data_IF_513685156447
#
_entry.id   IF_513685156447
#
_cell.length_a   1.000
_cell.length_b   1.000
_cell.length_c   1.000
_cell.angle_alpha   90.00
_cell.angle_beta   90.00
_cell.angle_gamma   90.00
#
_symmetry.space_group_name_H-M   'P 1'
#
loop_
_entity.id
_entity.type
_entity.pdbx_description
1 polymer ?
#
# COMPACT_ATOMS: atom_id res chain seq x y z
N UNK A 1 25.13 -22.55 16.68
CA UNK A 1 24.67 -22.26 17.80
C UNK A 1 26.51 -21.39 18.32
N UNK A 2 26.68 -20.32 18.29
CA UNK A 2 28.38 -19.89 18.48
C UNK A 2 27.73 -19.19 19.93
N UNK A 3 28.94 -18.87 20.42
CA UNK A 3 29.14 -17.94 21.87
C UNK A 3 29.49 -16.49 21.63
N UNK A 4 29.53 -15.67 21.38
CA UNK A 4 30.00 -14.28 21.45
C UNK A 4 30.47 -13.59 22.36
N UNK A 5 31.18 -13.08 22.56
CA UNK A 5 31.44 -12.02 22.93
C UNK A 5 30.73 -10.53 22.39
N UNK A 6 29.99 -9.39 23.45
CA UNK A 6 29.40 -8.37 22.77
C UNK A 6 30.20 -7.71 21.87
N UNK A 7 31.64 -7.39 22.26
CA UNK A 7 32.65 -6.41 21.03
C UNK A 7 32.47 -7.40 19.59
N UNK A 8 32.09 -8.50 19.43
CA UNK A 8 32.45 -9.27 18.84
C UNK A 8 31.01 -9.80 17.31
N UNK A 9 29.81 -9.09 17.78
CA UNK A 9 28.68 -8.93 17.27
C UNK A 9 28.84 -8.61 15.82
N UNK A 10 29.47 -7.41 15.85
CA UNK A 10 29.70 -6.86 14.39
C UNK A 10 30.76 -7.53 13.56
N UNK A 11 31.34 -8.44 13.74
CA UNK A 11 32.47 -8.97 13.03
C UNK A 11 31.92 -10.18 12.66
N UNK A 12 31.06 -11.14 13.73
CA UNK A 12 29.85 -12.01 13.06
C UNK A 12 28.91 -11.59 12.36
N UNK A 13 28.36 -10.67 12.40
CA UNK A 13 27.31 -10.01 11.40
C UNK A 13 27.98 -9.68 10.15
N UNK A 14 29.18 -9.08 10.09
CA UNK A 14 29.43 -8.74 8.96
C UNK A 14 30.27 -10.14 7.80
N UNK A 15 30.85 -11.10 8.68
CA UNK A 15 30.96 -12.63 8.14
C UNK A 15 29.71 -13.22 7.65
N UNK A 16 28.88 -13.35 8.58
CA UNK A 16 27.96 -14.34 8.78
C UNK A 16 26.85 -13.47 7.80
N UNK A 17 26.34 -12.66 7.82
CA UNK A 17 25.32 -12.22 6.98
C UNK A 17 25.38 -11.35 5.73
N UNK A 18 26.70 -10.40 5.60
CA UNK A 18 26.98 -9.87 4.37
C UNK A 18 27.99 -10.38 3.85
N UNK A 19 29.16 -11.23 4.43
CA UNK A 19 29.61 -12.39 2.94
C UNK A 19 29.47 -13.72 2.43
N UNK A 20 28.11 -13.99 3.75
CA UNK A 20 28.17 -15.58 3.16
C UNK A 20 26.12 -15.07 3.31
N UNK A 21 25.76 -13.87 2.91
CA UNK A 21 24.25 -13.81 2.63
C UNK A 21 23.44 -14.28 3.47
N UNK A 22 24.03 -14.21 4.46
CA UNK A 22 22.45 -14.72 5.28
C UNK A 22 21.20 -13.81 5.31
N UNK A 23 20.10 -14.33 5.97
CA UNK A 23 18.98 -13.36 6.25
C UNK A 23 19.22 -12.74 7.38
N UNK A 24 20.05 -12.77 8.62
CA UNK A 24 20.81 -12.17 9.43
C UNK A 24 20.84 -13.02 10.95
N UNK A 25 21.43 -12.33 11.95
CA UNK A 25 21.56 -13.11 13.23
C UNK A 25 20.49 -13.22 14.14
N UNK A 26 20.34 -14.12 14.84
CA UNK A 26 19.18 -14.24 16.25
C UNK A 26 20.53 -13.86 17.64
N UNK A 27 20.70 -13.10 18.07
CA UNK A 27 21.05 -12.95 18.94
C UNK A 27 20.42 -13.32 20.69
N UNK A 28 21.13 -14.02 21.38
CA UNK A 28 20.65 -14.30 22.34
C UNK A 28 21.00 -13.66 23.49
N UNK A 29 21.00 -13.01 24.46
CA UNK A 29 21.22 -12.90 26.12
C UNK A 29 20.43 -13.49 26.94
N UNK A 30 20.70 -13.62 28.08
CA UNK A 30 20.02 -14.04 29.50
C UNK A 30 18.40 -13.63 29.29
N UNK A 31 18.42 -12.86 29.15
CA UNK A 31 16.92 -12.40 29.32
C UNK A 31 16.37 -12.04 27.96
N UNK A 32 16.84 -11.65 26.90
CA UNK A 32 16.19 -11.04 25.57
C UNK A 32 17.02 -11.83 24.48
N UNK A 33 15.97 -11.59 23.14
CA UNK A 33 15.89 -12.39 21.90
C UNK A 33 16.30 -10.95 20.76
N UNK A 34 17.11 -10.56 19.96
CA UNK A 34 17.73 -9.40 19.34
C UNK A 34 17.56 -10.44 17.87
N UNK A 35 17.13 -10.21 16.52
CA UNK A 35 16.91 -9.93 15.17
C UNK A 35 17.49 -8.47 14.64
N UNK A 36 19.13 -9.67 14.58
CA UNK A 36 19.86 -8.62 13.60
C UNK A 36 19.50 -9.05 11.78
N UNK A 37 18.89 -8.12 10.91
CA UNK A 37 19.06 -8.35 9.84
C UNK A 37 19.93 -6.89 8.70
N UNK A 38 20.30 -6.87 7.41
CA UNK A 38 20.79 -6.13 7.07
C UNK A 38 19.45 -5.03 6.34
N UNK A 39 19.89 -3.65 6.76
CA UNK A 39 18.88 -2.67 5.83
C UNK A 39 19.05 -2.57 4.69
N UNK A 40 18.17 -2.87 3.63
CA UNK A 40 18.00 -2.30 2.54
C UNK A 40 17.98 -1.08 1.80
N UNK A 41 18.69 -0.43 0.86
CA UNK A 41 18.29 1.06 0.85
C UNK A 41 17.98 1.06 -0.55
N UNK A 42 17.00 1.88 -0.97
CA UNK A 42 16.49 2.02 -2.22
C UNK A 42 15.90 3.38 -2.36
N UNK A 43 16.36 3.44 -3.51
CA UNK A 43 15.70 4.98 -4.55
C UNK A 43 14.63 5.00 -5.09
N UNK A 44 13.37 5.14 -4.27
CA UNK A 44 12.38 5.13 -5.11
C UNK A 44 11.54 6.44 -5.14
N UNK A 45 10.28 6.58 -5.66
CA UNK A 45 9.49 6.99 -6.00
C UNK A 45 8.55 8.00 -5.78
N UNK A 46 8.36 9.37 -5.44
CA UNK A 46 7.49 10.06 -4.54
C UNK A 46 5.79 9.45 -5.15
N UNK A 47 5.14 8.73 -5.15
CA UNK A 47 3.67 8.65 -5.84
C UNK A 47 2.48 9.51 -5.11
N UNK A 48 2.41 9.47 -4.00
CA UNK A 48 1.36 10.37 -3.87
C UNK A 48 1.40 10.55 -1.65
N UNK A 49 0.60 11.39 -1.29
CA UNK A 49 0.99 11.30 0.28
C UNK A 49 -0.19 11.63 0.73
N UNK A 50 -0.51 11.74 2.30
CA UNK A 50 -0.94 11.86 3.55
C UNK A 50 -1.34 13.02 4.02
N UNK A 51 -2.01 14.07 4.43
CA UNK A 51 -1.45 15.10 5.28
C UNK A 51 -2.18 14.71 6.26
N UNK A 52 -1.46 15.32 7.56
CA UNK A 52 -1.85 15.20 9.00
C UNK A 52 -2.41 17.34 9.16
N UNK A 53 -2.82 17.84 10.17
CA UNK A 53 -2.95 19.10 11.03
C UNK A 53 -1.46 20.13 10.21
N UNK A 54 -1.46 20.68 10.29
CA UNK A 54 -0.40 22.25 10.45
C UNK A 54 0.37 21.96 8.47
N UNK A 55 -0.15 21.56 7.54
CA UNK A 55 0.33 21.47 6.12
C UNK A 55 1.60 20.50 6.50
N UNK A 56 1.69 19.23 7.24
CA UNK A 56 2.79 18.30 7.51
C UNK A 56 2.06 17.17 6.55
N UNK A 57 3.26 16.22 6.39
CA UNK A 57 3.13 14.87 6.07
C UNK A 57 2.91 13.81 6.60
N UNK A 58 1.80 12.74 6.69
CA UNK A 58 1.74 12.04 7.55
C UNK A 58 2.95 10.19 6.94
N UNK A 59 1.99 10.34 5.95
CA UNK A 59 2.44 9.23 5.44
C UNK A 59 2.92 9.42 3.92
N UNK A 60 3.81 8.84 2.82
CA UNK A 60 4.19 8.71 1.59
C UNK A 60 3.93 7.17 0.63
N UNK A 61 3.52 7.24 -0.43
CA UNK A 61 3.13 6.48 -1.20
C UNK A 61 4.10 6.15 -2.02
N UNK A 62 5.10 4.77 -2.17
CA UNK A 62 6.43 5.00 -2.80
C UNK A 62 5.92 3.97 -3.98
N UNK A 63 6.96 4.00 -5.31
CA UNK A 63 6.76 3.17 -6.30
C UNK A 63 8.42 3.42 -7.15
N UNK A 64 7.73 1.90 -7.81
CA UNK A 64 9.31 2.32 -8.89
C UNK A 64 9.11 2.35 -10.50
N UNK A 65 9.72 2.64 -11.05
CA UNK A 65 9.84 3.17 -12.44
C UNK A 65 9.47 1.64 -13.52
N UNK A 66 8.40 1.29 -13.97
CA UNK A 66 8.58 0.15 -14.94
C UNK A 66 8.75 0.86 -16.34
N UNK A 67 8.69 2.00 -16.59
CA UNK A 67 9.22 2.64 -17.93
C UNK A 67 8.90 4.44 -17.36
N UNK A 68 9.14 5.39 -18.53
CA UNK A 68 9.55 6.46 -18.11
C UNK A 68 7.86 7.02 -18.22
N UNK A 69 7.04 6.62 -18.26
CA UNK A 69 5.40 6.97 -17.77
C UNK A 69 5.01 6.17 -16.92
N UNK A 70 5.73 5.08 -16.61
CA UNK A 70 4.58 3.71 -15.89
C UNK A 70 4.92 3.52 -14.37
N UNK A 71 4.40 3.50 -12.86
CA UNK A 71 5.18 3.50 -11.90
C UNK A 71 4.17 2.88 -11.34
N UNK A 72 4.97 1.28 -11.14
CA UNK A 72 3.94 0.24 -9.88
C UNK A 72 4.54 0.96 -8.32
N UNK A 73 3.62 1.48 -7.48
CA UNK A 73 3.28 1.35 -6.01
C UNK A 73 3.68 -0.15 -5.62
N UNK A 74 4.20 -0.35 -4.60
CA UNK A 74 5.11 -1.19 -3.85
C UNK A 74 5.40 -0.50 -2.65
N UNK A 75 4.43 0.13 -2.00
CA UNK A 75 4.50 0.48 -0.24
C UNK A 75 4.06 1.95 0.19
N UNK A 76 4.08 2.15 1.39
CA UNK A 76 4.16 3.69 2.17
C UNK A 76 5.61 3.48 3.17
N UNK A 77 5.35 4.71 3.24
CA UNK A 77 6.06 5.05 4.63
C UNK A 77 5.75 6.29 5.61
N UNK A 78 5.50 5.88 6.63
CA UNK A 78 5.62 7.18 7.62
C UNK A 78 6.23 7.76 8.57
N UNK A 79 7.84 7.21 8.51
CA UNK A 79 8.75 7.35 9.32
C UNK A 79 9.32 8.31 8.43
N UNK A 80 8.94 9.91 8.46
CA UNK A 80 9.63 10.76 7.44
C UNK A 80 10.29 11.47 8.45
N UNK A 81 11.29 11.18 9.60
CA UNK A 81 11.88 12.37 10.50
C UNK A 81 11.16 13.29 11.51
N UNK A 82 11.52 14.32 11.61
CA UNK A 82 11.73 15.50 12.22
C UNK A 82 9.69 16.09 11.44
N UNK A 83 8.86 16.70 12.78
CA UNK A 83 8.10 17.48 11.97
C UNK A 83 8.63 18.52 11.30
N UNK A 84 9.81 19.11 11.30
CA UNK A 84 10.32 20.25 10.50
C UNK A 84 10.59 19.24 8.53
N UNK A 85 11.11 18.66 8.72
CA UNK A 85 11.28 17.77 7.89
C UNK A 85 9.66 17.10 6.69
N UNK A 86 8.69 16.96 7.53
CA UNK A 86 7.62 16.84 7.26
C UNK A 86 6.69 17.75 6.41
N UNK A 87 6.92 18.87 7.17
CA UNK A 87 6.90 20.11 6.45
C UNK A 87 7.38 20.87 5.47
N UNK A 88 8.54 20.83 5.36
CA UNK A 88 9.54 20.82 4.39
C UNK A 88 9.26 20.08 2.88
N UNK A 89 8.78 18.56 3.55
CA UNK A 89 8.57 17.61 2.58
C UNK A 89 6.80 17.80 2.03
N UNK A 90 5.72 18.35 2.84
CA UNK A 90 4.68 18.97 2.44
C UNK A 90 4.97 20.02 1.19
N UNK A 91 6.22 20.94 1.96
CA UNK A 91 5.78 22.23 1.11
C UNK A 91 6.59 21.96 -0.18
N UNK A 92 7.37 20.89 -0.44
CA UNK A 92 7.85 20.26 -1.61
C UNK A 92 6.50 19.70 -2.89
N UNK A 93 6.01 18.86 -1.90
CA UNK A 93 5.01 17.82 -2.86
C UNK A 93 4.22 18.83 -3.26
N UNK A 94 3.60 19.67 -1.70
CA UNK A 94 1.87 20.44 -2.44
C UNK A 94 1.98 21.19 -3.83
N UNK A 95 3.61 21.19 -4.13
CA UNK A 95 3.52 22.22 -5.83
C UNK A 95 3.05 20.88 -6.68
N UNK A 96 3.77 19.90 -6.79
CA UNK A 96 3.41 18.53 -7.42
C UNK A 96 2.24 17.97 -7.11
N UNK A 97 1.11 18.38 -6.99
CA UNK A 97 -0.26 17.91 -6.67
C UNK A 97 -0.52 17.24 -8.77
N UNK A 98 -0.99 16.40 -8.49
CA UNK A 98 -2.05 15.79 -9.86
C UNK A 98 -3.42 14.98 -9.48
N UNK A 99 -4.15 15.18 -10.49
CA UNK A 99 -5.34 14.44 -10.38
C UNK A 99 -5.27 12.64 -11.00
N UNK A 100 -6.05 12.19 -10.17
CA UNK A 100 -6.04 10.72 -10.52
C UNK A 100 -7.36 10.35 -10.37
N UNK A 101 -8.05 9.70 -11.46
CA UNK A 101 -9.02 8.67 -11.51
C UNK A 101 -9.29 7.46 -10.03
N UNK A 102 -7.67 6.77 -9.57
CA UNK A 102 -7.91 6.02 -9.26
C UNK A 102 -7.79 6.54 -7.54
N UNK A 103 -8.32 5.86 -6.80
CA UNK A 103 -8.60 5.93 -5.32
C UNK A 103 -7.77 5.59 -4.32
N UNK A 104 -6.45 5.62 -2.95
CA UNK A 104 -6.55 5.36 -2.44
C UNK A 104 -6.67 5.59 -1.28
N UNK A 105 -6.06 4.60 -0.37
CA UNK A 105 -6.22 5.27 1.12
C UNK A 105 -5.22 4.37 1.97
N UNK A 106 -4.39 5.15 3.23
CA UNK A 106 -3.79 4.47 4.23
C UNK A 106 -4.76 3.53 4.75
N UNK A 107 -3.79 2.75 5.61
CA UNK A 107 -4.35 1.95 6.72
C UNK A 107 -5.62 2.39 7.95
N UNK A 108 -5.04 3.46 8.07
CA UNK A 108 -5.74 4.40 8.57
C UNK A 108 -7.09 5.31 8.10
N UNK A 109 -7.08 5.23 6.79
CA UNK A 109 -8.66 5.43 6.41
C UNK A 109 -8.00 6.50 5.88
N UNK A 110 -7.04 7.45 5.75
CA UNK A 110 -6.69 8.89 4.80
C UNK A 110 -6.32 8.70 3.89
N UNK A 111 -7.12 9.76 2.94
CA UNK A 111 -6.75 9.65 1.43
C UNK A 111 -5.47 10.10 0.77
N UNK A 112 -5.08 9.47 0.35
CA UNK A 112 -3.39 10.06 -0.60
C UNK A 112 -4.14 11.46 -1.12
N UNK A 113 -3.39 12.16 -1.35
CA UNK A 113 -2.98 13.37 -2.44
C UNK A 113 -1.96 12.38 -3.33
N UNK A 114 -2.20 12.52 -4.59
CA UNK A 114 -1.17 12.18 -5.71
C UNK A 114 -0.45 13.02 -5.92
N UNK A 115 0.66 12.81 -6.65
CA UNK A 115 1.67 13.77 -6.84
C UNK A 115 2.39 13.48 -8.57
N UNK A 116 2.60 14.29 -9.69
CA UNK A 116 3.33 13.85 -10.31
C UNK A 116 4.45 13.60 -9.78
N UNK A 117 5.27 12.10 -10.31
CA UNK A 117 5.96 11.50 -10.00
C UNK A 117 7.51 12.24 -10.79
N UNK A 118 8.17 13.25 -9.73
CA UNK A 118 9.20 13.75 -10.21
C UNK A 118 10.28 13.83 -9.08
N UNK A 119 9.80 13.49 -7.80
CA UNK A 119 10.70 13.12 -6.67
C UNK A 119 11.20 11.88 -6.31
N UNK A 120 12.27 11.49 -6.31
CA UNK A 120 13.51 10.36 -5.46
C UNK A 120 13.39 10.65 -4.18
N UNK A 121 13.21 9.77 -3.14
CA UNK A 121 13.64 9.42 -2.32
C UNK A 121 14.83 7.95 -1.57
N UNK A 122 15.47 8.50 -1.06
CA UNK A 122 16.16 7.35 0.05
C UNK A 122 15.60 6.70 0.89
N UNK A 123 14.93 5.58 0.70
CA UNK A 123 14.60 4.17 1.73
C UNK A 123 15.59 3.22 2.46
N UNK A 124 15.32 3.54 4.02
CA UNK A 124 15.62 1.93 3.93
C UNK A 124 14.59 0.79 4.92
N UNK A 125 14.81 -0.41 4.51
CA UNK A 125 14.17 -1.19 4.70
C UNK A 125 14.17 -2.53 5.63
N UNK A 126 13.59 -2.60 6.23
CA UNK A 126 14.16 -4.14 6.75
C UNK A 126 13.85 -5.75 6.01
N UNK A 127 13.08 -5.45 5.15
CA UNK A 127 12.45 -6.42 4.55
C UNK A 127 11.52 -6.57 3.22
N UNK A 128 11.84 -7.17 2.10
CA UNK A 128 10.64 -6.74 1.03
C UNK A 128 9.30 -8.31 0.87
N UNK A 129 8.12 -8.35 1.40
CA UNK A 129 7.17 -9.28 1.20
C UNK A 129 6.88 -9.04 0.23
N UNK A 130 6.65 -10.65 -0.56
CA UNK A 130 6.04 -10.93 -1.80
C UNK A 130 4.84 -11.45 -1.69
N UNK A 131 4.28 -12.02 -0.46
CA UNK A 131 3.33 -12.91 -0.31
C UNK A 131 3.02 -12.22 0.93
N UNK A 132 1.40 -12.47 1.29
CA UNK A 132 0.67 -12.12 2.42
C UNK A 132 0.40 -13.63 2.83
N UNK A 133 0.32 -13.25 4.63
CA UNK A 133 0.13 -14.66 5.43
C UNK A 133 -0.69 -15.79 5.07
N UNK A 134 -2.24 -15.48 4.00
CA UNK A 134 -2.78 -16.20 3.61
C UNK A 134 -1.91 -16.89 2.15
N UNK A 135 -0.63 -16.62 1.90
CA UNK A 135 0.13 -17.24 0.86
C UNK A 135 -0.50 -16.74 -0.36
N UNK A 136 -0.93 -15.67 -0.64
CA UNK A 136 -1.53 -15.39 -1.53
C UNK A 136 -0.88 -13.76 -2.33
N UNK A 137 -0.12 -13.59 -3.37
CA UNK A 137 0.65 -13.13 -4.02
C UNK A 137 0.47 -11.47 -3.62
N UNK A 138 1.67 -10.47 -3.18
CA UNK A 138 1.23 -9.19 -3.16
C UNK A 138 0.95 -8.70 -4.34
N UNK A 139 -0.36 -7.79 -4.30
CA UNK A 139 -0.57 -6.98 -5.65
C UNK A 139 -1.14 -5.56 -5.30
N UNK A 140 -0.26 -4.35 -6.54
CA UNK A 140 -0.40 -2.92 -6.32
C UNK A 140 -0.57 -2.84 -7.53
N UNK A 141 -1.18 -1.04 -7.34
CA UNK A 141 -1.36 -1.15 -8.62
C UNK A 141 -0.31 -0.47 -9.61
N UNK A 142 -0.63 -0.46 -10.84
CA UNK A 142 0.06 0.20 -11.64
C UNK A 142 -0.76 1.56 -12.12
N UNK A 143 0.22 1.97 -12.54
CA UNK A 143 0.29 3.76 -12.88
C UNK A 143 0.99 4.82 -13.98
N UNK A 144 0.01 4.93 -15.01
CA UNK A 144 0.38 5.63 -16.19
C UNK A 144 0.35 7.16 -15.99
N UNK A 145 1.21 8.02 -16.00
CA UNK A 145 1.48 9.42 -16.38
C UNK A 145 1.26 9.86 -17.41
N UNK A 146 -0.18 10.15 -17.91
CA UNK A 146 -0.38 11.28 -19.02
C UNK A 146 -1.06 12.31 -18.77
N UNK A 147 -0.80 13.46 -19.43
CA UNK A 147 -1.56 15.00 -19.36
C UNK A 147 -1.27 15.42 -17.91
N UNK A 148 -0.15 15.27 -17.28
CA UNK A 148 0.19 15.47 -15.64
C UNK A 148 -1.49 14.58 -15.18
N UNK A 149 -2.00 13.78 -15.33
CA UNK A 149 -2.85 12.97 -14.32
C UNK A 149 -1.97 11.34 -14.42
N UNK A 150 -2.40 10.83 -13.49
CA UNK A 150 -1.90 9.62 -12.81
C UNK A 150 -3.30 9.07 -13.19
N UNK A 151 -3.56 7.67 -14.20
CA UNK A 151 -4.11 6.86 -14.27
C UNK A 151 -3.63 5.78 -13.93
N UNK A 152 -5.12 4.66 -13.58
CA UNK A 152 -4.36 3.71 -12.84
C UNK A 152 -4.55 2.36 -14.41
N UNK A 153 -3.33 1.63 -14.29
CA UNK A 153 -3.43 0.50 -15.78
C UNK A 153 -4.36 -0.53 -15.09
N UNK A 154 -3.41 -0.93 -14.40
CA UNK A 154 -3.73 -2.48 -13.85
C UNK A 154 -3.74 -2.89 -12.31
N UNK A 155 -4.17 -3.84 -11.68
CA UNK A 155 -3.78 -4.73 -10.80
C UNK A 155 -2.15 -5.75 -10.59
N UNK A 156 -0.74 -5.41 -10.54
CA UNK A 156 0.26 -6.05 -11.22
C UNK A 156 0.42 -7.36 -9.77
N UNK A 157 1.01 -8.28 -9.68
CA UNK A 157 1.97 -8.98 -9.08
C UNK A 157 3.15 -8.03 -8.57
N UNK A 158 3.11 -8.07 -6.95
CA UNK A 158 4.17 -7.67 -6.82
C UNK A 158 4.56 -7.54 -5.41
N UNK A 159 5.19 -6.78 -4.83
CA UNK A 159 5.95 -6.47 -3.31
C UNK A 159 5.72 -5.46 -2.35
N UNK A 160 5.65 -5.76 -1.34
CA UNK A 160 5.94 -4.77 -0.16
C UNK A 160 7.01 -4.18 0.54
N UNK A 161 7.25 -3.66 0.56
CA UNK A 161 8.79 -2.60 1.80
C UNK A 161 7.95 -2.92 3.01
N UNK A 162 8.91 -3.52 3.59
CA UNK A 162 8.62 -3.53 5.27
C UNK A 162 9.18 -3.22 5.89
N UNK A 163 8.74 -2.37 7.34
CA UNK A 163 9.56 -1.62 7.61
C UNK A 163 10.14 -0.62 7.01
N UNK A 164 9.78 0.69 6.62
CA UNK A 164 10.37 1.33 5.50
C UNK A 164 10.79 2.67 6.54
N UNK A 165 12.19 3.33 6.41
CA UNK A 165 12.51 4.58 6.95
C UNK A 165 12.76 5.89 5.68
N UNK A 166 11.93 6.65 5.90
CA UNK A 166 12.37 7.62 4.72
C UNK A 166 13.82 8.20 5.38
N UNK A 167 15.24 8.34 4.21
CA UNK A 167 16.66 8.95 4.70
C UNK A 167 16.39 10.07 4.03
N UNK A 168 16.45 10.84 2.81
CA UNK A 168 16.20 11.75 2.16
C UNK A 168 15.77 11.83 1.25
N UNK A 169 15.92 12.86 0.22
CA UNK A 169 15.17 13.11 -0.87
C UNK A 169 16.28 13.67 -1.68
N UNK A 170 16.41 12.74 -3.06
CA UNK A 170 18.08 12.11 -3.90
C UNK A 170 17.37 13.52 -5.15
N UNK A 171 17.91 14.94 -4.86
CA UNK A 171 17.74 15.86 -5.75
C UNK A 171 18.69 15.59 -6.98
N UNK A 172 19.62 14.88 -6.93
CA UNK A 172 20.81 14.12 -7.68
C UNK A 172 20.37 13.26 -8.58
N UNK A 173 19.22 12.48 -8.30
CA UNK A 173 18.77 11.49 -9.46
C UNK A 173 17.49 12.28 -9.90
N UNK A 174 17.70 11.57 -11.64
CA UNK A 174 16.32 11.65 -12.41
C UNK A 174 15.72 10.16 -12.10
N UNK A 175 14.78 10.28 -12.58
CA UNK A 175 13.93 9.02 -12.35
C UNK A 175 14.13 8.41 -13.88
N UNK A 176 14.41 7.08 -13.83
CA UNK A 176 14.47 5.74 -14.84
C UNK A 176 14.72 4.88 -14.19
N UNK A 177 14.24 3.84 -15.30
CA UNK A 177 14.19 2.10 -14.85
C UNK A 177 15.72 1.71 -14.33
N UNK A 178 16.65 2.47 -14.43
CA UNK A 178 18.33 2.12 -14.02
C UNK A 178 18.08 2.40 -12.78
N UNK A 179 17.32 3.69 -12.62
CA UNK A 179 17.73 4.69 -10.85
C UNK A 179 16.61 4.34 -9.98
N UNK A 180 15.16 3.82 -10.34
CA UNK A 180 14.26 3.86 -9.50
C UNK A 180 13.61 2.84 -9.58
N UNK A 181 14.47 1.63 -10.62
CA UNK A 181 13.13 0.43 -11.36
C UNK A 181 13.48 -0.83 -10.23
N UNK A 182 13.05 -2.14 -10.62
CA UNK A 182 13.31 -3.39 -9.79
C UNK A 182 14.57 -3.97 -9.74
N UNK A 183 15.73 -3.93 -10.60
CA UNK A 183 17.03 -3.57 -10.65
C UNK A 183 17.83 -3.25 -8.74
N UNK A 184 17.73 -2.83 -8.50
CA UNK A 184 17.75 -2.39 -7.18
C UNK A 184 17.36 -3.54 -6.43
N UNK A 185 16.15 -4.23 -6.40
CA UNK A 185 15.91 -5.23 -5.23
C UNK A 185 16.69 -6.17 -6.19
N UNK A 186 16.78 -6.54 -6.70
CA UNK A 186 18.04 -7.68 -7.00
C UNK A 186 18.96 -7.80 -6.85
N UNK A 187 19.91 -6.58 -6.84
CA UNK A 187 21.35 -6.06 -6.09
C UNK A 187 21.07 -6.62 -4.80
N UNK A 188 19.83 -6.07 -3.86
CA UNK A 188 19.44 -6.22 -2.67
C UNK A 188 19.45 -7.98 -1.93
N UNK A 189 19.29 -8.77 -3.33
CA UNK A 189 19.11 -10.29 -2.96
C UNK A 189 17.61 -10.49 -3.10
N UNK A 190 16.96 -9.95 -3.67
CA UNK A 190 15.77 -9.89 -3.90
C UNK A 190 15.06 -10.45 -5.43
N UNK A 191 15.18 -11.68 -5.57
CA UNK A 191 15.00 -12.28 -7.01
C UNK A 191 13.25 -11.89 -7.07
N UNK A 192 12.46 -10.65 -7.22
CA UNK A 192 11.38 -10.83 -8.03
C UNK A 192 11.24 -11.15 -9.09
N UNK A 193 10.13 -12.47 -8.95
CA UNK A 193 9.85 -13.24 -10.33
C UNK A 193 9.10 -12.16 -10.91
N UNK A 194 9.02 -11.96 -12.30
CA UNK A 194 8.48 -11.53 -13.34
C UNK A 194 7.16 -10.20 -13.01
N UNK A 195 7.46 -9.05 -12.72
CA UNK A 195 6.53 -8.21 -12.42
C UNK A 195 6.06 -8.31 -14.44
N UNK A 196 4.92 -8.78 -14.79
CA UNK A 196 4.72 -9.28 -16.33
C UNK A 196 4.18 -7.51 -16.60
N UNK A 197 4.55 -6.93 -17.03
CA UNK A 197 4.62 -5.47 -17.62
C UNK A 197 3.34 -5.48 -18.57
N UNK A 198 3.37 -6.74 -19.38
CA UNK A 198 2.18 -6.78 -19.91
C UNK A 198 0.19 -6.88 -19.39
N UNK A 199 -0.45 -6.10 -19.19
CA UNK A 199 -1.85 -6.00 -19.02
C UNK A 199 -2.68 -6.89 -19.74
N UNK A 200 -2.91 -7.24 -20.71
CA UNK A 200 -3.12 -7.97 -21.56
C UNK A 200 -3.21 -9.82 -21.22
N UNK A 201 -2.58 -9.98 -20.95
CA UNK A 201 -2.26 -11.52 -20.58
C UNK A 201 -2.43 -11.45 -19.17
N UNK A 202 -2.25 -10.57 -17.87
CA UNK A 202 -2.78 -11.12 -16.72
C UNK A 202 -4.29 -10.56 -16.58
N UNK A 203 -4.70 -9.54 -17.28
CA UNK A 203 -6.37 -9.49 -17.42
C UNK A 203 -7.02 -10.49 -18.09
N UNK A 204 -6.71 -10.95 -18.89
CA UNK A 204 -7.49 -12.08 -20.22
C UNK A 204 -7.41 -13.21 -18.80
N UNK A 205 -6.77 -13.73 -18.70
CA UNK A 205 -6.78 -14.52 -17.50
C UNK A 205 -7.91 -14.91 -16.46
N UNK A 206 -8.02 -13.53 -15.69
CA UNK A 206 -9.11 -12.84 -14.78
C UNK A 206 -10.30 -13.05 -14.70
N UNK A 207 -10.90 -13.23 -14.50
CA UNK A 207 -12.42 -12.88 -14.53
C UNK A 207 -13.12 -12.72 -13.90
N UNK A 208 -13.51 -10.75 -13.90
CA UNK A 208 -13.85 -9.56 -12.73
C UNK A 208 -15.35 -10.48 -11.97
N UNK A 209 -14.71 -9.64 -10.91
CA UNK A 209 -15.91 -10.49 -9.68
C UNK A 209 -16.65 -9.39 -10.11
N UNK A 210 -17.89 -10.16 -9.47
CA UNK A 210 -19.35 -9.79 -9.95
C UNK A 210 -20.12 -8.71 -9.09
N UNK A 211 -20.61 -7.62 -9.17
CA UNK A 211 -21.49 -7.03 -7.87
C UNK A 211 -22.68 -7.37 -7.69
N UNK A 212 -23.17 -8.80 -7.08
CA UNK A 212 -24.71 -9.70 -6.35
C UNK A 212 -25.35 -8.14 -6.00
N UNK A 213 -25.37 -7.84 -5.03
CA UNK A 213 -25.90 -6.83 -4.30
C UNK A 213 -24.85 -5.67 -3.78
N UNK A 214 -25.43 -4.43 -4.55
CA UNK A 214 -25.31 -3.11 -3.80
C UNK A 214 -25.93 -2.14 -3.06
N UNK A 215 -26.66 -1.92 -2.37
CA UNK A 215 -26.93 -0.67 -1.54
C UNK A 215 -26.03 0.26 -1.06
N UNK A 216 -26.33 2.02 -1.18
CA UNK A 216 -25.78 3.16 -0.95
C UNK A 216 -27.23 3.64 -0.72
N UNK A 217 -26.75 4.77 0.87
CA UNK A 217 -27.34 5.42 1.14
C UNK A 217 -26.49 6.38 1.83
N UNK A 218 -27.54 7.76 1.91
CA UNK A 218 -26.65 9.03 1.99
C UNK A 218 -27.20 9.56 2.80
N UNK A 219 -26.72 10.73 3.52
CA UNK A 219 -27.23 11.42 4.55
C UNK A 219 -26.54 13.27 4.22
N UNK A 220 -27.77 14.43 3.94
CA UNK A 220 -27.68 15.39 4.14
C UNK A 220 -26.92 15.99 5.11
N UNK A 221 -26.10 16.83 5.36
CA UNK A 221 -25.97 17.94 6.34
C UNK A 221 -26.12 19.10 5.36
N UNK A 222 -26.03 20.69 6.17
CA UNK A 222 -26.01 21.93 5.62
C UNK A 222 -24.97 22.16 4.60
N UNK A 223 -23.94 21.59 4.80
CA UNK A 223 -22.67 21.80 3.57
C UNK A 223 -22.07 20.24 3.11
N UNK A 224 -22.19 19.19 3.34
CA UNK A 224 -21.80 17.84 3.03
C UNK A 224 -22.88 16.97 3.02
N UNK A 225 -21.98 15.76 2.22
CA UNK A 225 -23.06 14.68 2.64
C UNK A 225 -22.07 13.31 2.64
N UNK A 226 -22.81 13.04 4.07
CA UNK A 226 -22.10 11.35 4.22
C UNK A 226 -22.62 10.35 3.44
N UNK A 227 -21.79 9.58 3.18
CA UNK A 227 -22.29 8.56 2.37
C UNK A 227 -21.72 6.70 2.72
N UNK A 228 -22.95 5.87 2.88
CA UNK A 228 -22.21 4.67 3.19
C UNK A 228 -22.89 3.16 2.39
N UNK A 229 -21.61 2.83 1.88
CA UNK A 229 -22.11 2.09 0.76
C UNK A 229 -21.93 0.52 1.32
N UNK A 230 -23.01 -0.62 0.92
CA UNK A 230 -22.86 -2.22 1.45
C UNK A 230 -23.12 -2.77 -0.21
N UNK A 231 -21.91 -3.64 -0.15
CA UNK A 231 -21.94 -4.55 -1.65
C UNK A 231 -21.54 -6.37 -1.21
N UNK A 232 -22.20 -6.91 -1.73
CA UNK A 232 -21.58 -8.55 -1.93
C UNK A 232 -21.11 -8.21 -3.56
N UNK A 233 -19.96 -8.72 -3.23
CA UNK A 233 -19.35 -9.80 -4.47
C UNK A 233 -18.72 -11.18 -4.69
N UNK A 234 -19.48 -11.26 -5.64
CA UNK A 234 -18.94 -12.84 -6.01
C UNK A 234 -17.66 -12.98 -6.38
N UNK A 235 -16.45 -13.34 -5.53
CA UNK A 235 -14.90 -13.84 -6.42
C UNK A 235 -15.89 -14.67 -7.97
N UNK A 236 -14.72 -14.18 -8.66
CA UNK A 236 -14.67 -15.49 -9.77
C UNK A 236 -13.26 -16.08 -9.94
N UNK A 237 -12.62 -16.47 -8.82
CA UNK A 237 -11.50 -16.94 -8.62
C UNK A 237 -11.51 -18.11 -8.58
N UNK A 238 -10.61 -19.28 -9.46
CA UNK A 238 -11.18 -20.75 -9.68
C UNK A 238 -10.10 -21.06 -8.39
N UNK A 239 -9.50 -20.35 -7.74
CA UNK A 239 -8.64 -21.62 -6.51
C UNK A 239 -9.39 -21.17 -5.89
N UNK A 240 -9.43 -23.05 -5.13
CA UNK A 240 -10.56 -23.44 -4.23
C UNK A 240 -9.85 -22.73 -2.69
N UNK A 241 -9.22 -21.67 -2.42
CA UNK A 241 -8.90 -21.36 -1.14
C UNK A 241 -9.52 -19.83 -1.01
N UNK A 242 -9.93 -19.29 -2.24
CA UNK A 242 -10.52 -18.06 -2.05
C UNK A 242 -12.08 -18.04 -1.40
N UNK A 243 -12.34 -17.14 -0.80
CA UNK A 243 -13.76 -17.29 -0.35
C UNK A 243 -14.82 -16.68 -1.76
N UNK A 244 -15.78 -17.36 -1.58
CA UNK A 244 -16.78 -17.11 -3.17
C UNK A 244 -17.52 -16.17 -3.02
N UNK A 245 -17.61 -15.31 -1.83
CA UNK A 245 -18.25 -14.33 -1.63
C UNK A 245 -17.40 -13.48 -0.84
N UNK A 246 -17.44 -12.00 -1.08
CA UNK A 246 -16.97 -11.01 -0.17
C UNK A 246 -18.15 -9.81 0.27
N UNK A 247 -18.44 -9.55 1.71
CA UNK A 247 -19.42 -8.40 1.90
C UNK A 247 -18.55 -6.85 2.28
N UNK A 248 -18.82 -6.20 1.69
CA UNK A 248 -18.29 -4.85 2.11
C UNK A 248 -18.68 -3.92 2.64
N UNK A 249 -18.47 -3.20 3.69
CA UNK A 249 -18.54 -2.32 4.10
C UNK A 249 -17.89 -0.93 3.96
N UNK A 250 -18.19 0.20 3.64
CA UNK A 250 -17.86 1.63 3.34
C UNK A 250 -18.77 2.51 3.95
N UNK A 251 -17.96 3.44 4.66
CA UNK A 251 -18.36 4.13 5.60
C UNK A 251 -17.77 5.82 5.38
N UNK A 252 -18.09 6.45 4.37
CA UNK A 252 -17.55 7.91 4.45
C UNK A 252 -18.62 9.21 4.90
N UNK A 253 -18.92 9.03 5.98
CA UNK A 253 -19.45 9.79 6.60
C UNK A 253 -18.40 11.19 6.96
N UNK A 254 -19.29 12.34 6.77
CA UNK A 254 -18.46 13.50 7.48
C UNK A 254 -18.07 13.73 9.08
N UNK A 255 -17.02 14.32 9.21
CA UNK A 255 -16.14 14.60 10.87
C UNK A 255 -16.02 13.50 11.73
N UNK A 256 -15.55 12.53 10.63
CA UNK A 256 -14.70 11.23 11.07
C UNK A 256 -13.52 11.47 11.06
N UNK A 257 -12.97 11.27 12.58
CA UNK A 257 -10.97 11.06 12.89
C UNK A 257 -10.63 10.24 11.19
N UNK A 258 -11.32 9.68 10.71
CA UNK A 258 -11.01 8.45 9.48
C UNK A 258 -12.02 8.49 8.44
N UNK A 259 -11.07 9.21 7.17
CA UNK A 259 -12.24 9.97 6.10
C UNK A 259 -12.99 8.53 5.73
N UNK A 260 -12.40 7.21 5.48
CA UNK A 260 -12.91 5.87 4.96
C UNK A 260 -12.68 4.94 5.81
N UNK A 261 -13.83 4.76 6.40
CA UNK A 261 -14.01 3.53 7.65
C UNK A 261 -14.21 2.21 6.37
N UNK A 262 -13.58 1.25 6.09
CA UNK A 262 -13.74 -0.55 5.65
C UNK A 262 -14.01 -1.35 6.74
N UNK A 263 -15.14 -2.40 6.21
CA UNK A 263 -14.99 -3.27 6.44
C UNK A 263 -15.48 -4.57 5.60
N UNK A 264 -14.61 -5.64 5.49
CA UNK A 264 -14.74 -6.73 4.65
C UNK A 264 -14.36 -7.99 4.79
N UNK A 265 -15.72 -8.54 4.57
CA UNK A 265 -15.68 -9.62 5.15
C UNK A 265 -16.54 -11.34 4.14
N UNK A 266 -15.17 -12.14 3.74
CA UNK A 266 -15.42 -13.57 3.25
C UNK A 266 -16.69 -14.49 3.35
N UNK A 267 -17.01 -14.99 2.93
CA UNK A 267 -18.05 -15.77 2.69
C UNK A 267 -17.77 -16.79 1.74
N UNK A 268 -18.49 -18.50 2.37
CA UNK A 268 -18.63 -19.87 1.63
C UNK A 268 -19.59 -19.93 0.12
N UNK A 269 -20.56 -18.91 1.25
CA UNK A 269 -22.52 -19.03 0.75
C UNK A 269 -22.95 -17.35 0.59
N UNK A 270 -23.77 -17.44 0.00
CA UNK A 270 -24.35 -16.17 0.03
C UNK A 270 -25.45 -15.57 0.35
N UNK A 271 -26.07 -16.44 1.16
CA UNK A 271 -26.86 -16.03 2.11
C UNK A 271 -26.79 -15.93 3.50
N UNK A 272 -25.50 -16.30 3.93
CA UNK A 272 -24.41 -15.61 5.13
C UNK A 272 -23.93 -14.41 4.56
N UNK A 273 -23.46 -13.80 3.63
CA UNK A 273 -23.25 -12.55 3.24
C UNK A 273 -24.50 -11.67 2.98
N UNK A 274 -25.67 -12.33 2.39
CA UNK A 274 -27.14 -11.12 3.10
C UNK A 274 -27.51 -11.07 4.20
N UNK A 275 -27.18 -11.75 4.94
CA UNK A 275 -27.93 -11.34 6.41
C UNK A 275 -27.02 -11.10 7.16
N UNK A 276 -25.48 -11.29 6.60
CA UNK A 276 -24.33 -9.85 7.01
C UNK A 276 -24.57 -8.28 6.81
N UNK A 277 -25.17 -8.19 5.51
CA UNK A 277 -25.52 -7.21 4.57
C UNK A 277 -26.48 -6.35 5.66
N UNK A 278 -27.84 -7.06 5.89
CA UNK A 278 -29.07 -6.87 6.73
C UNK A 278 -28.69 -6.10 7.35
N UNK A 279 -27.85 -7.02 8.33
CA UNK A 279 -27.25 -7.03 10.28
C UNK A 279 -26.71 -5.64 10.52
N UNK A 280 -25.75 -5.24 9.38
CA UNK A 280 -24.99 -3.94 8.82
C UNK A 280 -25.64 -2.73 8.69
N UNK A 281 -26.87 -2.98 7.68
CA UNK A 281 -27.87 -1.79 7.28
C UNK A 281 -28.96 -1.44 8.73
N UNK A 282 -29.17 -2.61 9.52
CA UNK A 282 -30.11 -2.11 10.35
C UNK A 282 -29.04 -1.59 11.69
N UNK A 283 -27.86 -1.82 11.96
CA UNK A 283 -27.46 -1.49 12.59
C UNK A 283 -26.44 0.22 12.40
N UNK A 284 -25.98 0.49 11.15
CA UNK A 284 -25.64 1.45 10.75
C UNK A 284 -26.93 2.80 9.86
N UNK A 285 -27.84 2.01 9.55
CA UNK A 285 -28.91 3.13 8.71
C UNK A 285 -29.41 3.61 9.93
N UNK A 286 -29.82 4.67 10.67
CA UNK A 286 -30.71 5.52 11.19
C UNK A 286 -31.33 6.06 10.62
N UNK A 287 -32.26 6.87 11.73
CA UNK A 287 -33.16 8.23 11.13
C UNK A 287 -32.37 8.94 10.67
N UNK A 288 -32.96 9.68 9.05
CA UNK A 288 -31.89 11.01 8.44
C UNK A 288 -31.37 10.50 7.42
N UNK A 289 -30.72 9.10 7.19
CA UNK A 289 -30.23 8.13 6.40
C UNK A 289 -31.35 7.79 5.39
N UNK A 290 -31.10 8.09 4.13
CA UNK A 290 -31.75 7.86 2.78
C UNK A 290 -30.98 7.08 1.99
N UNK A 291 -32.02 6.39 1.18
CA UNK A 291 -31.09 5.09 0.10
C UNK A 291 -31.39 5.79 -1.30
N UNK A 292 -30.14 5.55 -1.74
CA UNK A 292 -29.38 6.47 -2.75
C UNK A 292 -29.86 4.88 -4.02
N UNK A 293 -31.09 5.47 -4.63
CA UNK A 293 -31.03 4.85 -6.22
C UNK A 293 -30.71 5.06 -7.17
N UNK A 294 -29.82 4.01 -7.73
CA UNK A 294 -28.52 4.84 -8.40
C UNK A 294 -29.18 4.05 -10.46
#
# INVERSE_FOLDING_TARGET
THDYEADSIPNAFQAMVIENHNEGLIIRDNQRIYKMKQNIDLDLIILAYTSQQHNSIRSIALGIALSDKEFLHVGSVGSLGSNKEREELYNHLSKLKCESSYRMSSSNGSLYQFVIPKTVINISAKDVQMERHDSSPVSHIALLLEDNKLKPLHLAPSFSIIHANANEIRLDKKISIEACGINQFERAGFFIKDIKTNPDEYISSMRPSEIIKKEVFTKKSKDDISIKKFMILKTRKKETDYPKYLFYYLDMSEKRKIQIQRDVRPFNNIKSAEIMMENYIEKNIKKGWEKYNL
#
